data_IF_799802253067
#
_entry.id   IF_799802253067
#
_cell.length_a   1.000
_cell.length_b   1.000
_cell.length_c   1.000
_cell.angle_alpha   90.00
_cell.angle_beta   90.00
_cell.angle_gamma   90.00
#
_symmetry.space_group_name_H-M   'P 1'
#
loop_
_entity.id
_entity.type
_entity.pdbx_description
1 polymer ?
#
# COMPACT_ATOMS: atom_id res chain seq x y z
N UNK A 1 -8.65 46.52 18.98
CA UNK A 1 -9.73 45.20 18.28
C UNK A 1 -8.57 44.25 17.61
N UNK A 2 -7.53 44.85 16.86
CA UNK A 2 -6.95 43.61 16.02
C UNK A 2 -5.94 42.97 17.27
N UNK A 3 -5.59 42.71 18.55
CA UNK A 3 -5.27 42.15 19.25
C UNK A 3 -6.18 40.38 19.73
N UNK A 4 -7.67 40.76 19.17
CA UNK A 4 -8.86 39.45 19.47
C UNK A 4 -8.95 39.25 18.36
N UNK A 5 -8.87 39.38 16.80
CA UNK A 5 -9.31 39.32 15.34
C UNK A 5 -7.79 39.08 14.75
N UNK A 6 -8.45 38.32 13.76
CA UNK A 6 -6.81 38.21 12.65
C UNK A 6 -6.82 36.88 12.63
N UNK A 7 -5.65 36.31 11.85
CA UNK A 7 -4.48 34.85 11.92
C UNK A 7 -3.91 34.95 13.45
N UNK A 8 -3.12 35.87 13.90
CA UNK A 8 -2.38 36.11 14.90
C UNK A 8 -3.39 36.75 16.34
N UNK A 9 -4.39 37.11 15.92
CA UNK A 9 -5.22 37.44 17.06
C UNK A 9 -5.67 36.01 18.26
N UNK A 10 -5.94 36.38 19.60
CA UNK A 10 -5.54 35.81 20.65
C UNK A 10 -6.78 34.21 20.38
N UNK A 11 -7.73 34.49 19.84
CA UNK A 11 -8.83 33.64 19.65
C UNK A 11 -7.80 32.38 18.77
N UNK A 12 -7.25 32.94 17.41
CA UNK A 12 -7.37 31.31 16.76
C UNK A 12 -5.56 31.10 16.99
N UNK A 13 -5.07 31.94 17.90
CA UNK A 13 -3.55 31.65 17.92
C UNK A 13 -3.11 31.21 19.06
N UNK A 14 -4.19 31.55 20.15
CA UNK A 14 -3.76 31.01 21.48
C UNK A 14 -5.00 30.26 22.06
N UNK A 15 -5.99 30.63 22.13
CA UNK A 15 -7.25 30.01 22.98
C UNK A 15 -7.33 28.30 21.79
N UNK A 16 -7.24 28.63 20.26
CA UNK A 16 -7.49 26.96 19.51
C UNK A 16 -6.23 26.78 19.59
N UNK A 17 -4.85 27.22 19.16
CA UNK A 17 -3.39 26.97 18.96
C UNK A 17 -3.05 26.98 20.26
N UNK A 18 -3.00 25.83 20.53
CA UNK A 18 -2.08 25.98 21.86
C UNK A 18 -0.74 24.62 21.88
N UNK A 19 0.39 25.33 22.20
CA UNK A 19 1.57 24.36 22.25
C UNK A 19 1.18 23.62 23.52
N UNK A 20 1.35 22.30 23.42
CA UNK A 20 1.38 21.08 24.56
C UNK A 20 2.45 20.40 24.92
N UNK A 21 2.36 20.17 26.22
CA UNK A 21 3.66 20.01 26.64
C UNK A 21 3.67 17.90 26.47
N UNK A 22 4.70 17.18 26.62
CA UNK A 22 4.37 15.55 26.15
C UNK A 22 4.30 15.23 24.67
N UNK A 23 4.76 16.05 24.08
CA UNK A 23 4.96 15.98 22.42
C UNK A 23 6.49 16.06 21.98
N UNK A 24 6.69 15.22 21.36
CA UNK A 24 7.70 15.12 19.94
C UNK A 24 7.93 15.41 18.66
N UNK A 25 8.45 15.72 18.16
CA UNK A 25 8.77 15.78 16.74
C UNK A 25 9.96 14.71 16.24
N UNK A 26 9.52 13.68 14.74
CA UNK A 26 11.00 13.41 14.06
C UNK A 26 10.78 12.69 12.71
N UNK A 27 11.69 12.84 12.05
CA UNK A 27 11.38 12.41 10.91
C UNK A 27 11.06 10.69 10.67
N UNK A 28 9.87 10.37 9.63
CA UNK A 28 9.09 9.12 9.40
C UNK A 28 10.67 8.64 8.48
N UNK A 29 10.21 6.93 9.12
CA UNK A 29 10.83 5.76 8.06
C UNK A 29 9.82 4.78 8.22
N UNK A 30 10.14 3.97 6.85
CA UNK A 30 9.48 2.72 6.80
C UNK A 30 9.30 1.90 7.72
N UNK A 31 8.22 1.08 8.47
CA UNK A 31 8.60 0.06 9.78
C UNK A 31 7.59 -1.06 8.79
N UNK A 32 8.31 -2.02 7.71
CA UNK A 32 7.40 -3.03 6.99
C UNK A 32 7.08 -4.60 8.32
N UNK A 33 7.80 -4.42 9.03
CA UNK A 33 7.97 -5.27 10.36
C UNK A 33 6.85 -5.18 10.94
N UNK A 34 6.13 -4.21 11.39
CA UNK A 34 5.23 -3.78 12.44
C UNK A 34 3.70 -4.34 12.27
N UNK A 35 2.74 -4.54 13.01
CA UNK A 35 1.93 -4.56 13.20
C UNK A 35 0.98 -3.52 12.79
N UNK A 36 -0.36 -3.17 12.18
CA UNK A 36 -1.32 -2.11 11.64
C UNK A 36 -0.97 -1.48 12.71
N UNK A 37 -1.65 -1.65 14.30
CA UNK A 37 -1.81 -0.91 15.59
C UNK A 37 -0.46 -0.67 16.04
N UNK A 38 0.56 -0.71 15.59
CA UNK A 38 1.85 -0.69 16.13
C UNK A 38 2.81 0.36 15.49
N UNK A 39 3.68 1.63 16.17
CA UNK A 39 4.39 2.56 15.65
C UNK A 39 5.84 2.18 16.21
N UNK A 40 7.31 2.25 15.61
CA UNK A 40 8.03 2.08 16.14
C UNK A 40 8.84 3.74 16.74
N UNK A 41 9.24 3.91 17.94
CA UNK A 41 9.24 5.26 18.75
C UNK A 41 11.07 4.64 19.09
N UNK A 42 11.39 5.98 18.94
CA UNK A 42 13.29 6.27 19.42
C UNK A 42 13.17 6.49 20.72
N UNK A 43 14.12 5.50 21.18
CA UNK A 43 14.57 5.21 22.61
C UNK A 43 14.51 6.49 23.53
N UNK A 44 15.68 7.20 22.93
CA UNK A 44 16.11 8.88 23.55
C UNK A 44 14.38 9.55 23.07
N UNK A 45 13.39 9.92 22.70
CA UNK A 45 12.70 10.21 22.35
C UNK A 45 11.15 9.64 23.85
N UNK A 46 11.08 8.27 23.79
CA UNK A 46 10.32 7.66 24.42
C UNK A 46 10.57 8.04 25.51
N UNK A 47 12.21 7.91 26.46
CA UNK A 47 12.43 8.46 27.62
C UNK A 47 12.19 9.60 28.33
N UNK A 48 12.36 10.07 27.37
CA UNK A 48 12.03 12.06 27.58
C UNK A 48 10.13 12.25 27.88
N UNK A 49 9.65 11.23 26.67
CA UNK A 49 8.11 11.53 26.55
C UNK A 49 7.40 11.04 28.24
N UNK A 50 7.95 9.96 28.44
CA UNK A 50 7.55 8.80 29.68
C UNK A 50 8.17 9.19 30.99
N UNK A 51 9.41 10.06 30.96
CA UNK A 51 10.19 10.35 31.74
C UNK A 51 9.77 10.09 33.61
N UNK A 52 8.33 11.25 33.73
CA UNK A 52 7.74 11.36 35.00
C UNK A 52 6.89 9.63 35.16
N UNK A 53 6.89 8.87 34.19
CA UNK A 53 6.07 7.68 34.30
C UNK A 53 7.43 6.69 35.23
N UNK A 54 8.59 6.41 33.79
CA UNK A 54 9.51 5.61 34.49
C UNK A 54 10.08 6.01 36.30
N UNK A 55 10.09 7.42 36.05
CA UNK A 55 10.71 7.73 37.51
C UNK A 55 9.56 7.33 38.66
N UNK A 56 8.45 7.29 38.50
CA UNK A 56 7.60 6.60 39.21
C UNK A 56 7.74 5.43 39.90
N UNK A 57 7.59 4.85 38.62
CA UNK A 57 7.76 3.21 38.29
C UNK A 57 9.63 2.84 38.80
N UNK A 58 10.26 3.48 38.91
CA UNK A 58 11.44 2.54 39.67
C UNK A 58 11.45 3.10 41.03
N UNK A 59 11.00 3.81 41.52
CA UNK A 59 10.39 4.24 43.00
C UNK A 59 9.89 3.07 43.66
N UNK A 60 8.63 2.72 42.88
CA UNK A 60 7.65 1.55 43.50
C UNK A 60 8.33 0.24 43.88
N UNK A 61 9.32 0.28 42.16
CA UNK A 61 10.00 -1.08 42.22
C UNK A 61 10.94 -1.01 43.18
N UNK A 62 11.69 -0.12 43.82
CA UNK A 62 12.44 -0.32 44.67
C UNK A 62 14.18 -0.22 44.35
N UNK A 63 13.90 0.15 43.10
CA UNK A 63 15.36 0.05 42.45
C UNK A 63 15.73 1.81 42.56
N UNK A 64 15.05 2.56 42.64
CA UNK A 64 15.44 3.97 43.65
C UNK A 64 14.44 4.48 44.65
N UNK A 65 15.75 5.19 45.92
CA UNK A 65 15.22 5.48 47.49
C UNK A 65 14.24 6.52 47.12
N UNK A 66 14.85 7.35 45.87
CA UNK A 66 13.78 9.00 46.04
C UNK A 66 13.86 9.00 44.07
N UNK A 67 12.37 10.21 44.53
CA UNK A 67 12.43 10.78 42.81
C UNK A 67 14.03 11.59 42.43
N UNK A 68 14.81 11.97 43.38
CA UNK A 68 16.10 12.38 42.49
C UNK A 68 16.77 11.44 42.52
N UNK A 69 16.95 10.47 43.14
CA UNK A 69 17.73 9.66 42.42
C UNK A 69 17.04 8.85 41.11
N UNK A 70 16.28 8.42 41.22
CA UNK A 70 15.22 8.07 39.97
C UNK A 70 15.71 8.92 38.97
N UNK A 71 15.49 10.49 39.25
CA UNK A 71 15.98 11.21 38.22
C UNK A 71 17.67 11.37 37.24
N UNK A 72 18.38 11.17 38.41
CA UNK A 72 19.81 11.12 38.02
C UNK A 72 20.10 9.61 37.57
N UNK A 73 19.15 8.81 37.76
CA UNK A 73 19.62 6.75 37.14
C UNK A 73 18.75 7.51 35.72
N UNK A 74 17.76 8.15 35.35
CA UNK A 74 17.12 8.39 33.98
C UNK A 74 17.99 9.18 33.16
N UNK A 75 18.59 10.40 34.17
CA UNK A 75 19.70 11.22 33.20
C UNK A 75 20.68 10.54 32.43
N UNK A 76 21.38 9.59 33.23
CA UNK A 76 22.51 8.39 32.93
C UNK A 76 22.16 7.15 32.25
N UNK A 77 20.79 7.40 31.80
CA UNK A 77 20.52 6.55 31.29
C UNK A 77 20.97 4.94 31.15
N UNK A 78 20.62 4.95 32.69
CA UNK A 78 21.13 2.90 33.07
C UNK A 78 20.64 2.55 32.64
N UNK A 79 20.93 1.20 32.52
CA UNK A 79 20.40 -0.26 31.42
C UNK A 79 18.89 -0.38 32.15
N UNK A 80 19.11 -0.34 33.47
CA UNK A 80 17.56 -0.78 34.37
C UNK A 80 16.69 0.39 33.92
N UNK A 81 16.38 1.12 33.57
CA UNK A 81 15.77 2.39 32.92
C UNK A 81 14.98 2.15 31.38
N UNK A 82 15.95 1.13 30.86
CA UNK A 82 14.68 0.60 29.75
C UNK A 82 14.49 -0.41 29.49
N UNK A 83 14.17 -1.48 30.60
CA UNK A 83 13.66 -2.34 31.37
C UNK A 83 12.35 -1.81 32.05
N UNK A 84 12.41 -0.85 32.85
CA UNK A 84 11.18 -0.13 32.80
C UNK A 84 10.50 1.03 32.25
N UNK A 85 11.21 1.26 31.06
CA UNK A 85 10.45 2.03 29.71
C UNK A 85 9.59 1.31 28.92
N UNK A 86 10.30 0.04 28.84
CA UNK A 86 9.72 -1.07 27.78
C UNK A 86 8.03 -1.40 28.73
N UNK A 87 8.09 -1.88 30.09
CA UNK A 87 6.63 -2.36 30.46
C UNK A 87 5.94 -1.21 30.62
N UNK A 88 6.46 0.51 30.84
CA UNK A 88 5.24 1.60 30.63
C UNK A 88 4.89 1.84 29.95
N UNK A 89 5.60 1.53 28.61
CA UNK A 89 5.09 1.52 27.26
C UNK A 89 3.75 1.11 26.55
N UNK A 90 4.05 -0.67 27.01
CA UNK A 90 3.06 -1.86 26.51
C UNK A 90 1.79 -0.95 26.31
N UNK A 91 1.24 -0.55 27.94
CA UNK A 91 0.07 -0.40 28.37
C UNK A 91 -0.61 1.06 27.78
N UNK A 92 0.40 2.36 27.39
CA UNK A 92 0.03 3.34 26.92
C UNK A 92 -0.04 3.69 25.24
N UNK A 93 -0.81 3.93 24.88
CA UNK A 93 -1.28 4.30 23.58
C UNK A 93 -0.39 5.79 22.88
N UNK A 94 0.08 6.24 21.75
CA UNK A 94 0.74 7.55 21.42
C UNK A 94 -0.25 8.01 20.58
N UNK A 95 -0.29 9.13 19.92
CA UNK A 95 -1.58 9.43 18.85
C UNK A 95 -0.06 10.52 18.29
N UNK A 96 -0.19 9.94 16.66
CA UNK A 96 0.56 10.53 15.90
C UNK A 96 -0.01 10.95 15.21
N UNK A 97 0.52 12.34 14.36
CA UNK A 97 -0.09 13.79 13.64
C UNK A 97 0.79 14.33 12.51
N UNK A 98 0.28 14.19 11.46
CA UNK A 98 1.11 14.66 10.28
C UNK A 98 0.22 16.23 10.00
N UNK A 99 1.03 17.14 9.59
CA UNK A 99 0.56 18.14 9.56
C UNK A 99 0.65 18.58 7.60
N UNK A 100 -0.24 19.55 7.27
CA UNK A 100 -1.88 19.49 7.36
C UNK A 100 -2.42 18.16 7.30
N UNK A 101 -3.34 18.52 8.77
CA UNK A 101 -4.33 17.74 9.10
C UNK A 101 -5.88 17.95 8.65
N UNK A 102 -5.96 17.28 7.40
CA UNK A 102 -7.19 17.88 6.27
C UNK A 102 -8.06 17.12 6.81
N UNK A 103 -7.91 15.39 7.76
CA UNK A 103 -9.41 15.04 7.84
C UNK A 103 -8.95 14.43 9.12
N UNK A 104 -9.87 13.48 9.96
CA UNK A 104 -9.80 12.84 11.15
C UNK A 104 -8.60 11.88 11.20
N UNK A 105 -8.85 10.97 9.99
CA UNK A 105 -7.63 9.70 10.11
C UNK A 105 -6.23 10.59 10.03
N UNK A 106 -5.74 12.08 10.09
CA UNK A 106 -4.50 12.34 9.63
C UNK A 106 -4.34 12.56 11.72
N UNK A 107 -4.90 11.99 12.76
CA UNK A 107 -4.62 11.77 13.83
C UNK A 107 -4.88 10.44 14.24
N UNK A 108 -4.01 9.44 14.02
CA UNK A 108 -4.57 8.05 15.15
C UNK A 108 -3.41 7.79 16.05
N UNK A 109 -4.17 6.77 16.92
CA UNK A 109 -3.42 5.96 18.19
C UNK A 109 -2.73 5.11 17.47
N UNK A 110 -1.35 4.68 17.96
CA UNK A 110 -0.53 3.59 18.01
C UNK A 110 0.00 2.81 19.14
N UNK A 111 0.44 1.66 19.38
CA UNK A 111 1.22 0.98 20.41
C UNK A 111 2.84 1.15 19.80
N UNK A 112 3.34 1.82 21.37
CA UNK A 112 4.53 2.22 20.73
C UNK A 112 6.09 1.03 20.97
N UNK A 113 6.17 0.49 19.97
CA UNK A 113 7.78 -0.28 19.88
C UNK A 113 8.77 0.36 19.95
N UNK A 114 9.41 -0.07 21.34
CA UNK A 114 11.19 0.73 20.88
C UNK A 114 11.58 0.12 19.86
N UNK A 115 12.64 1.69 19.28
CA UNK A 115 13.28 1.52 18.34
C UNK A 115 14.78 1.92 18.24
N UNK A 116 15.52 1.50 17.86
CA UNK A 116 17.11 2.03 17.74
C UNK A 116 16.93 3.26 16.68
N UNK A 117 18.11 4.04 16.19
CA UNK A 117 18.05 5.02 16.35
C UNK A 117 17.21 6.42 16.73
N UNK A 118 16.46 7.46 15.64
CA UNK A 118 15.90 8.78 15.71
C UNK A 118 14.59 9.20 15.35
N UNK A 119 14.49 8.27 14.26
CA UNK A 119 13.32 7.85 12.81
C UNK A 119 12.34 7.88 13.65
N UNK A 120 11.05 7.89 13.74
CA UNK A 120 9.70 7.22 13.81
C UNK A 120 9.35 6.01 13.07
N UNK A 121 9.43 4.87 13.14
CA UNK A 121 9.01 4.12 12.44
C UNK A 121 7.41 3.81 12.17
N UNK A 122 7.13 4.09 11.08
CA UNK A 122 5.13 3.95 10.55
C UNK A 122 4.96 2.85 10.10
N UNK A 123 3.66 2.37 10.13
CA UNK A 123 2.98 0.95 9.75
C UNK A 123 3.05 1.59 8.02
N UNK A 124 2.64 0.32 6.84
CA UNK A 124 3.31 1.66 4.98
C UNK A 124 1.62 1.70 4.78
N UNK A 125 0.81 0.67 5.35
CA UNK A 125 -0.11 0.91 5.35
C UNK A 125 -1.13 1.83 5.64
N UNK A 126 -0.36 2.82 6.56
CA UNK A 126 -1.18 4.16 7.45
C UNK A 126 -1.12 5.46 6.61
N UNK A 127 0.36 5.51 5.68
CA UNK A 127 0.68 6.30 4.69
C UNK A 127 -0.46 7.08 4.25
N UNK A 128 -1.15 6.40 3.19
CA UNK A 128 -2.33 6.89 2.08
C UNK A 128 -3.14 7.60 3.40
N UNK A 129 -3.66 7.21 4.65
CA UNK A 129 -4.40 7.55 6.07
C UNK A 129 -3.67 9.30 6.16
N UNK A 130 -2.47 9.00 6.41
CA UNK A 130 -1.46 10.50 6.42
C UNK A 130 -1.27 11.40 5.62
N UNK A 131 -1.44 10.83 3.96
CA UNK A 131 -1.07 10.99 2.97
C UNK A 131 0.72 11.35 2.70
N UNK A 132 1.25 10.51 3.40
CA UNK A 132 2.37 10.32 3.82
C UNK A 132 3.48 9.92 2.89
N UNK A 133 4.58 10.57 2.75
CA UNK A 133 6.02 9.30 1.87
C UNK A 133 6.95 9.46 2.92
N UNK A 134 8.24 8.93 2.68
CA UNK A 134 9.29 8.63 3.32
C UNK A 134 10.29 9.44 2.55
N UNK A 135 10.45 10.55 2.09
CA UNK A 135 11.26 11.35 1.70
C UNK A 135 11.83 12.66 2.29
N UNK A 136 11.37 12.58 3.40
CA UNK A 136 11.77 13.73 5.28
C UNK A 136 10.67 14.16 5.50
N UNK A 137 9.55 13.93 5.48
CA UNK A 137 7.78 13.88 6.10
C UNK A 137 8.60 14.10 7.50
N UNK A 138 7.93 14.26 8.80
CA UNK A 138 7.60 14.58 9.97
C UNK A 138 6.81 14.63 10.66
N UNK A 139 7.03 13.26 11.21
CA UNK A 139 5.45 13.55 12.37
C UNK A 139 5.65 13.94 13.94
N UNK A 140 4.16 14.39 14.76
CA UNK A 140 4.11 14.75 15.44
C UNK A 140 3.88 13.66 16.63
N UNK A 141 4.45 13.25 17.88
CA UNK A 141 3.55 12.51 18.54
C UNK A 141 3.33 12.73 20.29
N UNK A 142 2.10 12.80 20.27
CA UNK A 142 1.83 13.15 21.92
C UNK A 142 1.15 11.78 22.61
N UNK A 143 1.03 11.90 23.83
CA UNK A 143 1.16 11.19 24.99
C UNK A 143 -0.08 11.42 25.53
N UNK A 144 -1.40 10.34 25.43
CA UNK A 144 -2.43 11.01 25.97
C UNK A 144 -1.95 10.40 27.74
N UNK A 145 -2.13 11.10 28.96
CA UNK A 145 -1.84 11.14 30.19
C UNK A 145 -2.88 10.63 31.29
N UNK A 146 -4.54 11.04 31.21
CA UNK A 146 -5.30 10.48 31.58
C UNK A 146 -6.05 8.74 31.43
N UNK A 147 -6.87 8.35 32.27
CA UNK A 147 -6.88 7.04 32.07
C UNK A 147 -8.01 6.74 30.98
N UNK A 148 -8.89 8.05 31.28
CA UNK A 148 -10.10 8.15 29.80
C UNK A 148 -9.45 8.41 28.64
N UNK A 149 -8.32 9.60 28.70
CA UNK A 149 -7.77 9.80 27.42
C UNK A 149 -6.88 8.46 26.70
N UNK A 150 -6.13 7.75 27.29
CA UNK A 150 -5.55 6.43 27.24
C UNK A 150 -6.81 5.20 26.09
N UNK A 151 -7.80 5.26 27.11
CA UNK A 151 -9.10 4.10 26.47
C UNK A 151 -9.95 4.46 25.95
N UNK A 152 -10.14 5.67 25.10
CA UNK A 152 -10.36 6.60 24.12
C UNK A 152 -9.32 6.82 22.73
N UNK A 153 -8.53 6.82 23.21
CA UNK A 153 -7.27 6.33 22.02
C UNK A 153 -7.37 4.60 21.43
N UNK A 154 -7.57 4.48 22.95
CA UNK A 154 -7.24 2.50 22.24
C UNK A 154 -8.48 2.03 21.73
N UNK A 155 -9.71 2.83 21.89
CA UNK A 155 -10.90 2.29 21.71
C UNK A 155 -11.74 2.74 20.37
N UNK A 156 -11.36 4.01 20.15
CA UNK A 156 -11.70 5.25 18.86
C UNK A 156 -10.69 5.49 18.19
N UNK A 157 -9.28 5.81 18.39
CA UNK A 157 -8.19 6.61 17.67
C UNK A 157 -7.52 5.12 17.45
N UNK A 158 -7.69 4.18 17.68
CA UNK A 158 -6.63 3.15 17.03
C UNK A 158 -6.54 3.02 15.78
N UNK A 159 -5.54 2.84 14.96
CA UNK A 159 -5.17 2.76 13.63
C UNK A 159 -6.06 1.48 12.64
N UNK A 160 -6.39 0.24 13.59
CA UNK A 160 -6.64 -0.72 13.27
C UNK A 160 -8.44 -0.61 12.77
N UNK A 161 -8.48 0.15 13.80
CA UNK A 161 -10.46 0.57 13.49
C UNK A 161 -10.61 1.76 12.30
N UNK A 162 -9.80 1.78 12.28
CA UNK A 162 -9.60 3.15 11.01
C UNK A 162 -9.57 2.77 9.91
N UNK A 163 -9.96 1.31 9.18
CA UNK A 163 -9.65 1.02 7.67
C UNK A 163 -10.63 1.72 6.73
N UNK A 164 -11.47 1.97 7.41
CA UNK A 164 -12.74 2.80 6.20
C UNK A 164 -12.70 4.16 6.17
N UNK A 165 -12.88 5.37 5.02
CA UNK A 165 -12.77 6.10 4.67
C UNK A 165 -14.21 6.75 5.36
N UNK A 166 -14.08 7.92 6.42
CA UNK A 166 -15.95 8.47 6.73
C UNK A 166 -16.47 8.67 5.48
N UNK A 167 -16.01 8.88 4.50
CA UNK A 167 -16.92 9.98 3.39
C UNK A 167 -17.39 8.99 3.04
N UNK A 168 -17.15 8.05 1.98
CA UNK A 168 -17.43 6.75 1.33
C UNK A 168 -17.57 5.21 1.70
N UNK A 169 -16.99 4.79 3.39
CA UNK A 169 -17.46 3.45 3.77
C UNK A 169 -16.31 2.81 2.40
N UNK A 170 -15.17 3.35 1.92
CA UNK A 170 -14.22 2.96 1.15
C UNK A 170 -13.13 3.00 2.07
N UNK A 171 -12.35 1.47 1.58
CA UNK A 171 -10.97 0.87 2.24
C UNK A 171 -10.00 2.29 2.71
N UNK A 172 -9.53 2.63 3.47
CA UNK A 172 -8.58 3.42 2.87
C UNK A 172 -7.21 2.55 3.30
N UNK A 173 -6.95 1.95 3.64
CA UNK A 173 -6.17 0.92 4.25
C UNK A 173 -5.90 -0.07 2.91
N UNK A 174 -5.74 -0.19 1.88
CA UNK A 174 -5.17 -0.78 1.06
C UNK A 174 -3.87 -0.77 0.78
N UNK A 175 -3.42 -1.77 0.25
CA UNK A 175 -2.00 -1.94 -0.06
C UNK A 175 -1.85 -1.77 -1.31
N UNK A 176 -0.10 -0.39 -1.04
CA UNK A 176 0.18 0.10 -2.14
C UNK A 176 1.23 -0.33 -3.19
N UNK A 177 1.82 0.42 -4.04
CA UNK A 177 2.78 0.25 -4.71
C UNK A 177 3.32 -1.11 -4.90
N UNK A 178 4.21 -1.68 -3.88
CA UNK A 178 5.41 -2.63 -4.69
C UNK A 178 4.62 -4.08 -3.59
N UNK A 179 3.65 -3.94 -2.40
CA UNK A 179 2.22 -4.57 -2.21
C UNK A 179 1.99 -4.86 -3.18
N UNK A 180 1.21 -4.06 -4.01
CA UNK A 180 0.61 -4.79 -5.11
C UNK A 180 1.02 -4.96 -6.36
N UNK A 181 2.25 -4.91 -6.45
CA UNK A 181 3.03 -5.25 -7.57
C UNK A 181 3.55 -7.20 -7.20
N UNK A 182 3.81 -7.73 -6.03
CA UNK A 182 4.07 -8.31 -5.68
C UNK A 182 2.80 -9.34 -5.69
N UNK A 183 1.70 -9.25 -5.08
CA UNK A 183 0.24 -9.67 -5.20
C UNK A 183 -0.09 -10.02 -6.25
N UNK A 184 0.47 -9.03 -7.67
CA UNK A 184 0.28 -9.01 -9.15
C UNK A 184 0.74 -10.36 -9.65
N UNK A 185 2.30 -10.08 -8.70
CA UNK A 185 2.83 -11.05 -9.91
C UNK A 185 2.80 -12.51 -9.38
N UNK A 186 2.31 -12.73 -8.08
CA UNK A 186 2.25 -14.21 -8.11
C UNK A 186 1.01 -14.97 -8.65
N UNK A 187 -0.30 -13.77 -8.45
CA UNK A 187 -1.19 -14.25 -9.99
C UNK A 187 -1.40 -14.07 -11.23
N UNK A 188 -0.25 -13.10 -11.83
CA UNK A 188 -0.86 -13.53 -12.96
C UNK A 188 -0.06 -15.28 -13.56
N UNK A 189 -0.61 -15.41 -14.50
CA UNK A 189 -0.98 -16.66 -15.30
C UNK A 189 0.45 -16.74 -16.36
N UNK A 190 0.93 -17.78 -16.51
CA UNK A 190 1.76 -18.14 -18.02
C UNK A 190 1.76 -19.15 -18.69
N UNK A 191 0.85 -19.17 -19.91
CA UNK A 191 0.93 -20.38 -20.81
C UNK A 191 2.18 -21.04 -21.13
N UNK A 192 2.20 -22.07 -21.29
CA UNK A 192 3.54 -23.17 -21.90
C UNK A 192 4.74 -22.90 -20.32
N UNK A 193 4.32 -22.49 -19.66
CA UNK A 193 5.54 -22.92 -18.19
C UNK A 193 5.89 -24.42 -17.69
N UNK A 194 6.87 -24.42 -17.28
CA UNK A 194 7.24 -25.30 -17.05
C UNK A 194 6.26 -26.35 -15.64
N UNK A 195 5.69 -27.73 -16.17
CA UNK A 195 5.20 -27.99 -15.13
C UNK A 195 3.51 -28.03 -15.29
N UNK A 196 3.11 -27.40 -16.24
CA UNK A 196 1.95 -27.26 -16.48
C UNK A 196 0.87 -28.57 -16.72
N UNK A 197 -0.05 -28.37 -16.42
CA UNK A 197 -0.80 -29.75 -16.24
C UNK A 197 -0.43 -30.42 -15.47
N UNK A 198 0.11 -30.06 -14.29
CA UNK A 198 0.53 -31.55 -12.91
C UNK A 198 -0.33 -31.34 -12.03
N UNK A 199 -0.59 -32.07 -11.34
CA UNK A 199 -1.54 -32.61 -10.53
C UNK A 199 -1.05 -33.39 -8.97
N UNK A 200 -1.38 -32.11 -8.26
CA UNK A 200 -0.97 -32.49 -6.64
C UNK A 200 -1.90 -32.71 -5.45
N UNK A 201 -1.57 -33.24 -5.05
CA UNK A 201 -2.73 -33.70 -3.79
C UNK A 201 -2.92 -33.09 -2.39
N UNK A 202 -2.38 -32.26 -2.38
CA UNK A 202 -2.31 -30.69 -1.62
C UNK A 202 -1.52 -29.87 -1.85
N UNK A 203 -2.08 -28.80 -0.83
CA UNK A 203 -0.84 -27.37 -1.32
C UNK A 203 0.25 -27.32 -1.12
N UNK A 204 1.13 -28.18 0.15
CA UNK A 204 1.97 -28.28 0.07
C UNK A 204 3.08 -28.77 -1.11
N UNK A 205 2.47 -30.37 -1.59
CA UNK A 205 3.32 -30.77 -2.26
C UNK A 205 3.34 -29.56 -3.74
N UNK A 206 2.46 -29.12 -3.94
CA UNK A 206 2.59 -28.10 -5.14
C UNK A 206 3.66 -27.09 -4.56
N UNK A 207 3.85 -26.26 -3.21
CA UNK A 207 5.07 -25.85 -3.02
C UNK A 207 6.16 -26.36 -2.78
N UNK A 208 6.26 -27.57 -2.40
CA UNK A 208 7.98 -28.52 -2.38
C UNK A 208 7.80 -28.85 -3.70
N UNK A 209 7.58 -29.04 -4.74
CA UNK A 209 8.08 -28.71 -6.47
C UNK A 209 8.29 -27.93 -6.79
N UNK A 210 7.32 -26.21 -6.31
CA UNK A 210 8.23 -25.42 -6.88
C UNK A 210 9.59 -24.95 -6.45
N UNK A 211 9.71 -25.92 -4.89
CA UNK A 211 11.10 -25.38 -4.03
C UNK A 211 12.48 -26.23 -4.29
N UNK A 212 11.92 -27.10 -5.09
CA UNK A 212 12.97 -28.10 -6.14
C UNK A 212 12.77 -27.80 -7.30
N UNK A 213 12.51 -26.77 -8.01
CA UNK A 213 12.32 -26.28 -9.35
C UNK A 213 11.56 -27.04 -10.19
N UNK A 214 10.95 -28.22 -10.06
CA UNK A 214 10.17 -29.10 -11.14
C UNK A 214 9.05 -28.14 -11.55
N UNK A 215 8.38 -27.35 -11.15
CA UNK A 215 7.63 -26.38 -11.97
C UNK A 215 7.91 -24.78 -11.45
N UNK A 216 6.87 -24.06 -12.17
CA UNK A 216 7.33 -22.85 -12.66
C UNK A 216 6.23 -21.81 -11.99
N UNK A 217 6.68 -21.25 -11.34
CA UNK A 217 5.02 -20.17 -10.05
C UNK A 217 3.81 -19.72 -10.83
N UNK A 218 3.80 -19.56 -12.11
CA UNK A 218 2.76 -19.30 -12.89
C UNK A 218 2.27 -19.96 -13.57
N UNK A 219 2.67 -21.70 -13.60
CA UNK A 219 2.49 -22.66 -14.20
C UNK A 219 0.71 -23.36 -13.97
N UNK A 220 0.14 -23.60 -15.05
CA UNK A 220 -1.56 -24.52 -14.45
C UNK A 220 -1.12 -25.51 -13.79
N UNK A 221 -1.71 -25.63 -12.57
CA UNK A 221 -1.97 -27.27 -11.58
C UNK A 221 -2.73 -27.25 -11.68
N UNK A 222 -3.23 -28.72 -11.26
CA UNK A 222 -4.50 -29.05 -10.67
C UNK A 222 -3.84 -29.40 -8.84
N UNK A 223 -4.77 -28.90 -8.10
CA UNK A 223 -4.71 -28.83 -6.45
C UNK A 223 -5.75 -29.59 -5.94
N UNK A 224 -5.54 -30.72 -5.14
CA UNK A 224 -6.72 -31.43 -4.25
C UNK A 224 -6.77 -30.42 -3.29
N UNK A 225 -8.14 -29.62 -2.63
CA UNK A 225 -8.66 -29.22 -2.23
C UNK A 225 -9.72 -29.82 -1.16
N UNK A 226 -9.33 -29.44 0.68
CA UNK A 226 -10.68 -30.22 0.78
C UNK A 226 -12.25 -29.08 0.97
N UNK A 227 -13.33 -30.24 0.82
CA UNK A 227 -14.70 -29.35 -0.02
C UNK A 227 -14.75 -28.02 1.93
N UNK A 228 -14.31 -28.39 2.35
CA UNK A 228 -15.01 -27.47 3.77
C UNK A 228 -14.43 -26.36 3.53
N UNK A 229 -12.91 -25.94 2.78
CA UNK A 229 -12.41 -24.87 2.23
C UNK A 229 -13.16 -24.01 1.50
N UNK A 230 -13.95 -24.71 0.25
CA UNK A 230 -15.18 -24.46 -0.41
C UNK A 230 -16.25 -23.78 -0.34
N UNK A 231 -15.90 -22.69 0.13
CA UNK A 231 -16.92 -21.77 1.06
C UNK A 231 -18.33 -22.05 0.42
N UNK A 232 -18.41 -21.99 -1.25
CA UNK A 232 -19.55 -22.25 -2.43
C UNK A 232 -19.92 -23.77 -2.42
N UNK A 233 -19.61 -24.93 -2.01
CA UNK A 233 -19.06 -26.59 -1.90
C UNK A 233 -20.43 -27.00 -1.37
N UNK A 234 -21.86 -27.19 -1.99
CA UNK A 234 -22.70 -28.04 -1.41
C UNK A 234 -22.35 -29.08 -0.40
N UNK A 235 -21.34 -30.11 -0.99
CA UNK A 235 -20.70 -31.23 -0.12
C UNK A 235 -19.45 -30.80 0.22
N UNK A 236 -19.44 -30.55 1.86
CA UNK A 236 -18.79 -30.23 2.41
C UNK A 236 -17.57 -31.37 2.96
N UNK A 237 -18.24 -32.78 2.57
CA UNK A 237 -17.43 -33.91 2.38
C UNK A 237 -16.59 -34.20 1.85
N UNK A 238 -15.16 -34.38 1.72
CA UNK A 238 -14.45 -34.95 0.82
C UNK A 238 -13.32 -34.31 -0.02
N UNK A 239 -12.90 -34.35 -1.18
CA UNK A 239 -11.91 -33.19 -1.48
C UNK A 239 -12.43 -32.65 -3.07
N UNK A 240 -12.33 -31.85 -3.77
CA UNK A 240 -12.46 -31.29 -5.07
C UNK A 240 -10.74 -31.19 -5.75
N UNK A 241 -10.77 -31.11 -6.82
CA UNK A 241 -9.59 -30.81 -7.54
C UNK A 241 -9.98 -29.66 -8.41
N UNK A 242 -9.00 -28.69 -7.70
CA UNK A 242 -9.47 -27.19 -8.47
C UNK A 242 -7.70 -26.59 -9.41
N UNK A 243 -8.30 -26.29 -10.25
CA UNK A 243 -7.13 -25.41 -11.35
C UNK A 243 -6.57 -24.19 -10.96
N UNK A 244 -5.39 -23.99 -10.83
CA UNK A 244 -4.75 -23.17 -10.24
C UNK A 244 -3.58 -23.02 -10.33
N UNK A 245 -2.76 -21.86 -9.78
CA UNK A 245 -1.20 -21.65 -10.01
C UNK A 245 -0.68 -21.75 -8.43
N UNK A 246 0.70 -22.14 -8.75
CA UNK A 246 1.55 -22.20 -7.32
C UNK A 246 1.47 -20.48 -6.49
N UNK A 247 1.38 -19.80 -7.57
CA UNK A 247 1.41 -18.58 -7.22
C UNK A 247 0.08 -17.97 -6.05
N UNK A 248 -0.94 -18.54 -7.06
CA UNK A 248 -2.57 -18.36 -6.65
C UNK A 248 -2.53 -18.70 -5.13
N UNK A 249 -1.75 -20.28 -5.01
CA UNK A 249 -1.97 -21.08 -3.82
C UNK A 249 -1.32 -20.38 -2.77
N UNK A 250 0.40 -20.12 -3.49
CA UNK A 250 0.52 -18.93 -2.11
C UNK A 250 0.07 -17.78 -1.48
N UNK A 251 -0.57 -17.34 -2.08
CA UNK A 251 -1.54 -16.16 -2.07
C UNK A 251 -2.88 -16.70 -1.04
N UNK A 252 -3.89 -17.53 -1.40
CA UNK A 252 -4.79 -17.89 -0.93
C UNK A 252 -4.46 -18.46 0.49
N UNK A 253 -3.23 -19.13 0.62
CA UNK A 253 -2.46 -19.87 1.78
C UNK A 253 -2.82 -18.75 2.99
N UNK A 254 -2.25 -17.34 3.05
CA UNK A 254 -2.16 -16.42 3.97
C UNK A 254 -3.69 -16.08 4.04
N UNK A 255 -4.77 -16.08 3.47
CA UNK A 255 -5.95 -15.95 3.64
C UNK A 255 -6.59 -16.60 4.43
N UNK A 256 -7.80 -16.25 5.17
CA UNK A 256 -8.82 -17.00 6.15
C UNK A 256 -9.57 -17.81 4.85
N UNK A 257 -9.97 -18.67 5.13
CA UNK A 257 -11.32 -19.62 4.14
C UNK A 257 -12.01 -19.04 3.33
N UNK A 258 -12.88 -18.22 4.18
CA UNK A 258 -14.43 -16.83 3.36
C UNK A 258 -13.26 -16.34 2.81
N UNK A 259 -12.20 -15.69 2.68
CA UNK A 259 -12.07 -15.01 1.89
C UNK A 259 -10.90 -15.37 0.57
N UNK A 260 -10.64 -16.46 0.29
CA UNK A 260 -10.47 -17.41 -0.58
C UNK A 260 -11.19 -17.14 -2.09
N UNK A 261 -10.79 -16.95 -2.81
CA UNK A 261 -11.60 -16.95 -4.36
C UNK A 261 -11.67 -18.26 -5.16
N UNK A 262 -12.63 -19.44 -5.08
CA UNK A 262 -12.97 -20.31 -5.35
C UNK A 262 -13.77 -19.76 -6.55
N UNK A 263 -14.00 -20.31 -7.59
CA UNK A 263 -15.16 -20.11 -8.86
C UNK A 263 -15.24 -21.48 -9.46
N UNK A 264 -16.35 -21.31 -10.25
CA UNK A 264 -16.59 -22.40 -11.00
C UNK A 264 -16.62 -22.26 -12.43
N UNK A 265 -15.48 -23.13 -13.44
CA UNK A 265 -15.65 -22.69 -14.86
C UNK A 265 -15.62 -23.76 -15.57
N UNK A 266 -16.80 -24.18 -16.43
CA UNK A 266 -16.79 -25.30 -17.34
C UNK A 266 -17.07 -26.82 -16.34
N UNK A 267 -17.90 -26.13 -14.72
CA UNK A 267 -17.66 -27.59 -14.27
C UNK A 267 -16.44 -27.44 -13.03
N UNK A 268 -15.40 -27.26 -13.65
CA UNK A 268 -14.05 -27.10 -12.73
C UNK A 268 -13.81 -26.24 -11.89
N UNK A 269 -13.78 -26.82 -10.83
CA UNK A 269 -13.20 -25.77 -9.81
C UNK A 269 -11.58 -24.49 -9.96
N UNK A 270 -11.88 -23.57 -9.88
CA UNK A 270 -10.63 -22.89 -10.22
C UNK A 270 -10.57 -21.65 -8.85
N UNK A 271 -9.11 -21.91 -8.42
CA UNK A 271 -9.05 -21.07 -7.73
C UNK A 271 -7.53 -20.44 -7.94
N UNK A 272 -8.05 -18.64 -7.43
CA UNK A 272 -7.39 -17.58 -8.00
C UNK A 272 -8.00 -16.51 -8.72
N UNK A 273 -7.42 -14.96 -8.53
CA UNK A 273 -7.63 -14.00 -9.63
C UNK A 273 -6.66 -13.07 -9.52
N UNK A 274 -6.48 -12.63 -10.55
CA UNK A 274 -5.62 -11.68 -10.64
C UNK A 274 -5.51 -10.63 -9.73
N UNK A 275 -4.64 -10.15 -8.72
CA UNK A 275 -4.92 -9.25 -7.92
C UNK A 275 -4.05 -7.69 -8.89
N UNK A 276 -4.96 -7.19 -8.82
CA UNK A 276 -5.02 -5.60 -8.97
C UNK A 276 -5.15 -5.10 -7.73
N UNK A 277 -4.86 -3.67 -8.03
CA UNK A 277 -4.99 -2.29 -6.82
C UNK A 277 -6.54 -2.77 -6.70
N UNK A 278 -7.72 -2.70 -7.62
CA UNK A 278 -8.76 -2.54 -7.44
C UNK A 278 -9.25 -3.71 -6.60
N UNK A 279 -8.87 -5.23 -7.21
CA UNK A 279 -8.98 -6.07 -6.49
C UNK A 279 -8.85 -6.71 -4.87
N UNK A 280 -7.19 -5.82 -4.82
CA UNK A 280 -7.05 -5.95 -3.71
C UNK A 280 -7.72 -5.01 -2.44
N UNK A 281 -8.40 -3.86 -3.44
CA UNK A 281 -9.62 -3.17 -2.61
C UNK A 281 -10.71 -3.89 -2.04
N UNK A 282 -11.20 -4.75 -3.00
CA UNK A 282 -12.35 -5.29 -2.63
C UNK A 282 -12.43 -6.52 -1.69
N UNK A 283 -11.32 -6.88 -1.67
CA UNK A 283 -10.48 -8.30 -0.51
C UNK A 283 -10.65 -7.19 0.88
N UNK A 284 -9.77 -6.53 0.40
CA UNK A 284 -10.54 -5.16 2.01
C UNK A 284 -11.33 -5.51 2.69
N UNK A 285 -12.23 -4.83 1.58
CA UNK A 285 -13.99 -4.44 1.79
C UNK A 285 -14.79 -5.92 2.15
N UNK A 286 -14.15 -6.96 1.14
CA UNK A 286 -15.06 -8.34 1.69
C UNK A 286 -14.35 -8.50 3.23
N UNK A 287 -12.85 -8.89 3.92
CA UNK A 287 -12.62 -9.02 5.19
C UNK A 287 -13.51 -8.21 6.30
N UNK A 288 -13.44 -7.00 5.77
CA UNK A 288 -14.57 -5.59 6.75
C UNK A 288 -16.23 -6.71 7.13
N UNK A 289 -16.70 -7.21 5.97
CA UNK A 289 -17.79 -7.00 6.07
C UNK A 289 -18.01 -8.65 6.74
N UNK A 290 -17.51 -9.93 6.63
CA UNK A 290 -17.24 -10.73 7.27
C UNK A 290 -16.67 -10.50 8.61
N UNK A 291 -15.78 -9.91 9.06
CA UNK A 291 -14.89 -10.42 10.45
C UNK A 291 -14.64 -8.85 10.99
N UNK A 292 -14.97 -7.93 10.61
CA UNK A 292 -14.78 -6.57 10.75
C UNK A 292 -13.35 -5.82 11.47
N UNK A 293 -13.02 -5.33 12.29
CA UNK A 293 -12.13 -4.70 12.05
C UNK A 293 -10.75 -5.12 12.25
N UNK A 294 -10.79 -6.09 13.65
CA UNK A 294 -9.51 -6.96 14.53
C UNK A 294 -8.85 -7.96 12.96
N UNK A 295 -10.04 -8.73 12.75
CA UNK A 295 -8.93 -9.32 11.65
C UNK A 295 -9.05 -9.52 10.35
N UNK A 296 -9.69 -8.19 10.22
CA UNK A 296 -9.13 -7.33 8.39
C UNK A 296 -7.89 -6.60 9.05
N UNK A 297 -7.20 -6.03 10.22
CA UNK A 297 -6.07 -5.55 10.46
C UNK A 297 -4.92 -6.68 10.39
N UNK A 298 -5.49 -8.07 10.71
CA UNK A 298 -4.41 -8.93 10.82
C UNK A 298 -4.20 -9.64 9.40
N UNK A 299 -5.27 -9.69 8.60
CA UNK A 299 -5.36 -10.00 7.02
C UNK A 299 -4.36 -9.20 5.87
N UNK A 300 -4.40 -8.04 6.63
CA UNK A 300 -4.06 -6.79 5.89
C UNK A 300 -2.57 -6.83 6.05
N UNK A 301 -2.07 -7.39 7.33
CA UNK A 301 -0.76 -7.13 7.38
C UNK A 301 -0.08 -8.38 7.34
N UNK A 302 -0.67 -9.45 7.19
CA UNK A 302 -0.51 -10.61 6.43
C UNK A 302 -0.30 -10.24 4.20
N UNK A 303 -1.24 -10.15 4.07
CA UNK A 303 -0.83 -9.55 2.44
C UNK A 303 0.01 -8.70 2.31
N UNK A 304 0.28 -7.70 3.17
CA UNK A 304 1.63 -7.03 3.46
C UNK A 304 2.61 -7.74 3.14
N UNK A 305 3.05 -8.53 4.46
CA UNK A 305 4.29 -9.03 4.31
C UNK A 305 4.49 -10.35 2.99
N UNK A 306 3.57 -10.87 2.70
CA UNK A 306 3.60 -11.70 1.35
C UNK A 306 3.71 -11.03 0.51
N UNK A 307 3.57 -9.54 0.23
CA UNK A 307 3.64 -8.61 -1.27
C UNK A 307 4.73 -8.08 -1.28
N UNK A 308 5.37 -7.73 0.19
CA UNK A 308 6.78 -7.78 -0.10
C UNK A 308 7.94 -8.48 -0.06
N UNK A 309 7.44 -9.73 0.45
CA UNK A 309 8.34 -10.57 0.36
C UNK A 309 8.55 -11.25 -1.19
N UNK A 310 7.61 -11.36 -2.46
CA UNK A 310 7.00 -11.64 -3.21
C UNK A 310 7.72 -10.31 -4.32
N UNK A 311 7.38 -9.19 -4.21
CA UNK A 311 7.92 -8.28 -4.73
C UNK A 311 9.28 -8.18 -4.99
N UNK A 312 10.01 -8.57 -3.82
CA UNK A 312 11.65 -8.93 -3.72
C UNK A 312 11.82 -10.04 -4.15
N UNK A 313 11.59 -11.24 -4.10
CA UNK A 313 11.81 -12.43 -5.07
C UNK A 313 11.60 -12.54 -6.46
N UNK A 314 10.64 -11.69 -6.82
CA UNK A 314 10.45 -11.63 -8.33
C UNK A 314 11.78 -10.98 -9.12
N UNK A 315 12.21 -9.79 -8.38
CA UNK A 315 13.53 -9.33 -8.85
C UNK A 315 12.98 -8.07 -9.70
N UNK A 316 11.89 -7.52 -9.56
CA UNK A 316 11.35 -6.26 -10.98
C UNK A 316 12.53 -5.10 -11.10
N UNK A 317 12.86 -5.41 -11.82
CA UNK A 317 13.60 -3.83 -12.71
C UNK A 317 13.03 -3.52 -14.04
N UNK A 318 13.36 -2.41 -13.89
CA UNK A 318 13.17 -1.32 -14.97
C UNK A 318 14.66 -0.86 -16.02
N UNK A 319 14.41 -1.49 -17.02
CA UNK A 319 15.37 -1.00 -17.80
C UNK A 319 15.17 -0.40 -19.15
N UNK A 320 16.40 -0.12 -19.84
CA UNK A 320 15.55 1.11 -20.39
C UNK A 320 15.40 0.26 -21.95
N UNK A 321 15.70 -1.35 -21.97
CA UNK A 321 15.13 -1.81 -23.25
C UNK A 321 13.91 -2.49 -22.91
N UNK A 322 12.93 -2.43 -21.72
CA UNK A 322 11.85 -2.50 -21.44
C UNK A 322 11.29 -1.91 -22.07
N UNK A 323 11.12 -0.43 -22.33
CA UNK A 323 10.39 0.57 -23.12
C UNK A 323 10.79 0.41 -24.81
N UNK A 324 9.77 -0.42 -24.77
CA UNK A 324 9.79 -0.80 -26.58
C UNK A 324 8.77 -0.29 -27.07
N UNK A 325 9.67 0.63 -28.34
CA UNK A 325 9.07 1.72 -29.08
C UNK A 325 8.37 0.93 -30.15
N UNK A 326 7.04 1.57 -30.57
CA UNK A 326 6.44 0.65 -32.13
C UNK A 326 6.84 0.88 -33.04
N UNK A 327 7.59 -0.20 -33.61
CA UNK A 327 7.78 -0.03 -35.11
C UNK A 327 7.29 0.78 -36.42
N UNK A 328 5.38 0.67 -36.03
CA UNK A 328 4.60 1.63 -36.51
C UNK A 328 4.34 2.98 -36.62
N UNK A 329 5.07 3.72 -35.23
CA UNK A 329 4.70 4.57 -35.37
C UNK A 329 5.45 5.87 -36.05
N UNK A 330 6.54 5.12 -37.05
CA UNK A 330 6.90 6.17 -38.24
C UNK A 330 5.66 5.83 -39.28
N UNK A 331 4.98 5.02 -39.09
CA UNK A 331 3.78 4.61 -39.83
C UNK A 331 3.07 6.22 -39.99
N UNK A 332 2.49 5.94 -38.65
CA UNK A 332 1.10 6.75 -37.91
C UNK A 332 1.87 8.19 -38.24
N UNK A 333 3.02 8.67 -37.76
CA UNK A 333 3.35 10.14 -38.20
C UNK A 333 3.24 10.75 -39.79
N UNK A 334 3.98 9.84 -40.49
CA UNK A 334 3.93 10.22 -41.81
C UNK A 334 2.68 9.88 -42.45
N UNK A 335 1.84 9.23 -42.14
CA UNK A 335 0.40 9.10 -42.87
C UNK A 335 -0.54 10.44 -41.66
N UNK A 336 -0.33 11.16 -40.71
CA UNK A 336 -0.78 11.80 -40.42
C UNK A 336 -0.28 13.20 -40.92
N UNK A 337 1.00 13.83 -41.02
CA UNK A 337 1.87 14.91 -41.66
C UNK A 337 1.25 15.04 -43.22
N UNK A 338 0.59 13.78 -43.85
CA UNK A 338 0.17 13.96 -45.10
C UNK A 338 -1.14 14.32 -45.17
N UNK A 339 -1.78 13.97 -44.30
CA UNK A 339 -3.11 14.40 -44.13
C UNK A 339 -3.17 16.21 -43.80
N UNK A 340 -2.34 16.83 -42.47
CA UNK A 340 -2.14 17.50 -42.10
C UNK A 340 -2.06 18.31 -43.42
N UNK A 341 -0.87 17.92 -44.82
CA UNK A 341 -0.65 18.54 -45.32
C UNK A 341 -1.68 19.17 -46.56
N UNK A 342 -2.72 18.04 -47.05
CA UNK A 342 -4.21 18.43 -47.22
C UNK A 342 -4.61 19.19 -47.01
N UNK A 343 -4.79 19.60 -45.11
CA UNK A 343 -5.36 20.46 -44.67
C UNK A 343 -4.80 22.01 -45.02
N UNK A 344 -3.50 22.21 -44.85
CA UNK A 344 -2.84 23.54 -45.20
C UNK A 344 -2.86 23.65 -46.12
N UNK A 345 -3.30 22.44 -47.42
CA UNK A 345 -3.48 22.94 -48.89
C UNK A 345 -5.04 23.65 -49.19
N UNK A 346 -5.88 22.76 -48.75
CA UNK A 346 -7.29 23.55 -48.63
C UNK A 346 -7.25 25.13 -47.94
N UNK A 347 -7.03 24.88 -46.74
CA UNK A 347 -6.58 26.21 -46.73
C UNK A 347 -5.76 26.99 -47.12
N UNK A 348 -4.94 26.87 -47.83
CA UNK A 348 -3.95 27.78 -49.13
C UNK A 348 -5.22 27.99 -50.14
N UNK A 349 -6.12 27.50 -50.39
CA UNK A 349 -7.04 27.61 -51.43
C UNK A 349 -7.96 28.35 -51.13
N UNK A 350 -8.20 28.73 -49.55
CA UNK A 350 -9.58 29.20 -49.49
C UNK A 350 -10.87 28.27 -48.79
N UNK A 351 -10.66 27.49 -48.75
CA UNK A 351 -11.49 26.16 -48.62
C UNK A 351 -11.86 26.24 -46.96
N UNK A 352 -11.18 26.78 -46.30
CA UNK A 352 -11.11 26.81 -44.58
C UNK A 352 -11.05 28.12 -44.23
N UNK A 353 -11.34 28.38 -43.07
CA UNK A 353 -10.88 29.17 -41.96
C UNK A 353 -10.24 28.79 -41.29
N UNK A 354 -9.08 30.04 -40.59
CA UNK A 354 -8.00 29.60 -39.92
C UNK A 354 -8.50 28.85 -38.41
N UNK A 355 -9.51 29.24 -37.87
CA UNK A 355 -10.12 28.51 -36.22
C UNK A 355 -10.24 26.82 -37.11
N UNK A 356 -11.06 26.34 -38.34
CA UNK A 356 -10.98 25.41 -38.75
C UNK A 356 -10.11 24.72 -39.01
N UNK A 357 -8.89 25.54 -39.42
CA UNK A 357 -7.83 24.40 -39.90
C UNK A 357 -6.91 24.33 -38.77
N UNK A 358 -7.18 25.25 -37.60
CA UNK A 358 -6.36 24.83 -36.29
C UNK A 358 -6.95 23.67 -35.52
N UNK A 359 -8.41 23.57 -35.54
CA UNK A 359 -9.14 22.26 -34.72
C UNK A 359 -9.09 21.29 -35.81
N UNK A 360 -9.35 21.18 -36.79
CA UNK A 360 -8.48 19.88 -37.90
C UNK A 360 -7.08 19.58 -37.66
N UNK A 361 -6.38 20.52 -37.68
CA UNK A 361 -4.94 19.62 -37.34
C UNK A 361 -4.65 19.49 -35.52
N UNK A 362 -5.37 19.70 -34.75
CA UNK A 362 -5.04 19.23 -33.51
C UNK A 362 -6.03 17.99 -33.31
N UNK A 363 -7.10 17.97 -34.28
CA UNK A 363 -7.98 16.78 -33.99
C UNK A 363 -6.87 15.06 -35.00
N UNK A 364 -6.15 16.04 -35.69
CA UNK A 364 -5.28 14.77 -36.82
C UNK A 364 -4.25 14.58 -35.58
N UNK A 365 -3.87 15.71 -35.03
CA UNK A 365 -2.25 15.27 -34.10
C UNK A 365 -2.93 14.24 -32.98
N UNK A 366 -4.22 14.72 -32.33
CA UNK A 366 -5.08 13.67 -30.73
C UNK A 366 -5.59 12.48 -31.77
N UNK A 367 -5.61 12.17 -32.57
CA UNK A 367 -5.96 10.85 -33.23
C UNK A 367 -4.55 10.15 -33.53
N UNK A 368 -3.51 10.67 -34.13
CA UNK A 368 -2.44 10.20 -33.76
C UNK A 368 -1.98 9.78 -32.92
N UNK A 369 -2.09 10.12 -31.86
CA UNK A 369 -1.12 10.02 -30.42
C UNK A 369 -1.88 8.82 -30.19
N UNK A 370 -3.37 8.72 -30.00
CA UNK A 370 -4.25 7.81 -29.34
C UNK A 370 -3.99 6.42 -29.88
N UNK A 371 -3.63 6.44 -31.28
CA UNK A 371 -3.44 5.01 -32.42
C UNK A 371 -1.49 5.03 -32.25
N UNK A 372 -0.97 5.84 -32.01
CA UNK A 372 0.01 5.15 -31.39
C UNK A 372 0.47 4.88 -29.96
N UNK A 373 -0.56 5.47 -29.05
CA UNK A 373 -0.93 4.59 -27.86
C UNK A 373 -1.40 3.36 -27.94
N UNK A 374 -2.55 3.14 -28.58
CA UNK A 374 -2.99 1.56 -28.93
C UNK A 374 -2.01 0.65 -29.55
N UNK A 375 -1.06 1.19 -30.43
CA UNK A 375 -0.15 0.12 -31.00
C UNK A 375 0.88 0.16 -30.23
N UNK A 376 1.33 1.24 -28.94
CA UNK A 376 2.16 1.13 -27.71
C UNK A 376 1.94 -0.47 -27.28
N UNK A 377 0.68 0.11 -26.52
CA UNK A 377 -0.26 -1.29 -25.73
C UNK A 377 -0.22 -2.38 -26.36
N UNK A 378 -0.22 -2.44 -27.60
CA UNK A 378 -0.56 -3.82 -28.01
C UNK A 378 0.83 -4.02 -28.31
N UNK A 379 2.03 -3.49 -28.81
CA UNK A 379 3.20 -4.30 -29.32
C UNK A 379 4.02 -4.50 -27.60
N UNK A 380 3.76 -3.90 -26.77
CA UNK A 380 4.49 -4.12 -25.31
C UNK A 380 3.47 -5.31 -24.27
N UNK A 381 2.52 -5.86 -25.05
CA UNK A 381 1.70 -6.71 -24.57
C UNK A 381 2.50 -7.76 -23.91
N UNK A 382 3.68 -7.91 -23.65
CA UNK A 382 4.49 -8.86 -22.69
C UNK A 382 3.73 -8.95 -21.49
N UNK A 383 3.07 -9.61 -20.86
CA UNK A 383 2.55 -9.36 -19.51
C UNK A 383 3.48 -9.54 -18.31
N UNK A 384 4.52 -9.93 -18.76
CA UNK A 384 5.75 -10.26 -17.74
C UNK A 384 6.76 -8.96 -18.16
N UNK A 385 6.36 -8.12 -19.25
CA UNK A 385 7.51 -6.72 -19.10
C UNK A 385 7.20 -5.70 -17.93
N UNK A 386 7.66 -5.54 -17.11
CA UNK A 386 8.53 -5.16 -15.66
C UNK A 386 7.42 -3.54 -15.58
N UNK A 387 7.53 -2.82 -16.81
CA UNK A 387 7.12 -1.34 -16.85
C UNK A 387 4.86 -1.27 -17.54
N UNK A 388 5.00 -2.83 -18.21
CA UNK A 388 3.39 -2.95 -18.37
C UNK A 388 2.54 -3.31 -17.15
N UNK A 389 3.56 -4.79 -16.37
CA UNK A 389 3.29 -4.60 -15.01
C UNK A 389 2.99 -3.86 -14.28
N UNK A 390 3.65 -2.76 -13.66
CA UNK A 390 3.84 -1.27 -12.91
C UNK A 390 2.23 -1.09 -13.12
N UNK A 391 2.20 -0.41 -14.38
CA UNK A 391 0.67 0.13 -15.10
C UNK A 391 -0.55 -0.66 -14.51
N UNK A 392 -0.56 -1.81 -15.59
CA UNK A 392 -1.61 -2.77 -15.08
C UNK A 392 -2.13 -3.13 -13.99
N UNK A 393 -1.17 -3.52 -13.02
CA UNK A 393 -1.43 -3.73 -11.87
C UNK A 393 -2.36 -2.94 -11.11
N UNK A 394 -1.98 -1.21 -11.36
CA UNK A 394 -2.24 -0.28 -10.46
C UNK A 394 -1.40 0.32 -9.62
N UNK A 395 0.06 -0.94 -9.44
CA UNK A 395 0.72 -0.61 -8.34
C UNK A 395 1.59 1.27 -8.53
N UNK A 396 1.50 1.28 -9.64
CA UNK A 396 2.42 2.98 -9.96
C UNK A 396 2.82 3.13 -11.45
N UNK A 397 2.75 4.21 -12.05
CA UNK A 397 2.22 4.41 -13.25
C UNK A 397 0.78 4.34 -14.00
N UNK A 398 0.55 5.87 -15.42
CA UNK A 398 -0.13 5.20 -15.91
C UNK A 398 0.01 5.00 -17.64
N UNK A 399 -0.49 4.53 -18.19
CA UNK A 399 -0.52 4.75 -19.67
C UNK A 399 -0.26 5.80 -20.03
N UNK A 400 -0.68 6.62 -19.71
CA UNK A 400 -0.47 8.11 -20.20
C UNK A 400 1.54 8.15 -20.25
N UNK A 401 1.81 7.61 -18.74
CA UNK A 401 3.46 8.27 -18.21
C UNK A 401 3.96 7.05 -19.64
N UNK A 402 3.43 5.79 -19.74
CA UNK A 402 4.09 4.92 -20.45
C UNK A 402 4.28 5.75 -21.94
N UNK A 403 3.16 5.67 -22.44
CA UNK A 403 2.78 6.73 -23.38
C UNK A 403 3.85 7.98 -23.86
N UNK A 404 4.34 9.03 -22.64
CA UNK A 404 5.46 9.91 -22.70
C UNK A 404 6.79 9.61 -22.61
N UNK A 405 7.42 7.89 -22.53
CA UNK A 405 8.52 7.71 -22.86
C UNK A 405 8.35 6.84 -24.28
N UNK A 406 7.38 5.94 -24.34
CA UNK A 406 7.89 4.48 -25.47
C UNK A 406 7.15 5.45 -27.20
N UNK A 407 5.56 6.33 -26.96
CA UNK A 407 5.08 6.95 -27.85
C UNK A 407 5.47 7.75 -27.93
N UNK A 408 4.79 9.32 -27.93
CA UNK A 408 4.91 10.40 -27.98
C UNK A 408 3.97 11.46 -27.13
N UNK A 409 4.78 12.22 -27.32
CA UNK A 409 4.27 13.82 -26.10
C UNK A 409 2.57 13.90 -26.24
N UNK A 410 2.74 14.33 -27.88
CA UNK A 410 1.48 14.88 -28.56
C UNK A 410 1.12 16.38 -28.00
N UNK A 411 0.30 17.03 -28.25
CA UNK A 411 -0.05 18.19 -28.30
C UNK A 411 0.08 18.91 -26.89
N UNK A 412 0.85 19.91 -26.74
CA UNK A 412 1.28 20.81 -25.22
C UNK A 412 0.31 21.77 -25.49
N UNK A 413 -0.19 22.17 -23.96
CA UNK A 413 -0.76 23.30 -23.94
C UNK A 413 -0.38 24.60 -23.25
#
# INVERSE_FOLDING_TARGET
>A
TDMIKGKQGRFRQNLLGKRVDYSGRSVIVVGPELKMHQCGLPKEMALELFKPFVMKKLVNDGLAHNIKSAKRMVERARPEVWDVLEEVIREHPVLLNRAPTLHRLGIQAFEPVLSEGRAIKLHPLVCTAYNADFDGDQMAVHVPLSAEAQAEARLLMLSAHNILAPKDGKPVAVPTQDMVLGAYYLTINKDNAKGEGAVFANPDEALLAYHHEAIDLHAYVKVRFQNSEIFDEPDKAGHSLVKTTVGNVIFNEVLPPELKYFYKEDGVWKLGKRMDKKELGRLVAKSYKLFGNTRTAEVLDAVKTMGYHNACRAGITVGVSDIKVPERKKEILALTEKEVEKVEGMYRRGLLSEDERYQKVIKLWSQATDDVTKELMQSTLDQFNPVYMMANSGARGNVQQIRQLAGMRGLMA
#
